data_IF_017515463795
#
_entry.id   IF_017515463795
#
_cell.length_a   1.000
_cell.length_b   1.000
_cell.length_c   1.000
_cell.angle_alpha   90.00
_cell.angle_beta   90.00
_cell.angle_gamma   90.00
#
_symmetry.space_group_name_H-M   'P 1'
#
loop_
_entity.id
_entity.type
_entity.pdbx_description
1 polymer ?
#
# COMPACT_ATOMS: atom_id res chain seq x y z
N UNK A 1 16.87 40.16 50.55
CA UNK A 1 16.17 41.29 50.05
C UNK A 1 16.15 40.61 48.95
N UNK A 2 15.66 39.81 48.31
CA UNK A 2 15.37 39.39 47.04
C UNK A 2 14.58 40.45 46.13
N UNK A 3 15.26 40.87 44.67
CA UNK A 3 14.77 41.42 43.61
C UNK A 3 14.07 40.99 42.70
N UNK A 4 12.95 40.92 43.03
CA UNK A 4 11.99 40.11 41.77
C UNK A 4 12.31 40.65 40.08
N UNK A 5 12.77 39.87 39.80
CA UNK A 5 12.96 40.37 38.24
C UNK A 5 11.74 40.46 37.60
N UNK A 6 10.89 40.78 36.74
CA UNK A 6 10.16 41.90 36.21
C UNK A 6 10.84 41.58 34.91
N UNK A 7 9.92 40.36 33.79
CA UNK A 7 10.46 40.14 32.44
C UNK A 7 9.50 41.23 32.01
N UNK A 8 9.88 41.97 31.11
CA UNK A 8 9.32 43.09 30.69
C UNK A 8 9.34 42.84 28.99
N UNK A 9 7.54 42.16 28.53
CA UNK A 9 7.45 41.99 27.62
C UNK A 9 7.75 42.88 26.31
N UNK A 10 8.55 42.29 25.60
CA UNK A 10 9.00 42.90 24.14
C UNK A 10 7.99 43.17 23.08
N UNK A 11 7.45 44.38 23.09
CA UNK A 11 6.63 44.50 21.95
C UNK A 11 7.17 43.99 20.83
N UNK A 12 6.82 43.06 19.83
CA UNK A 12 7.25 42.54 19.14
C UNK A 12 7.84 40.92 18.99
N UNK A 13 7.90 40.94 20.25
CA UNK A 13 8.20 39.40 20.55
C UNK A 13 7.50 38.34 20.46
N UNK A 14 5.95 38.39 20.34
CA UNK A 14 4.76 37.83 19.92
C UNK A 14 4.86 37.54 18.45
N UNK A 15 5.18 38.06 17.76
CA UNK A 15 4.82 38.51 16.12
C UNK A 15 6.18 37.65 15.56
N UNK A 16 7.62 38.19 16.25
CA UNK A 16 8.14 36.80 15.45
C UNK A 16 8.62 35.84 15.99
N UNK A 17 7.70 35.22 16.85
CA UNK A 17 7.67 33.87 17.56
C UNK A 17 6.40 33.02 16.99
N UNK A 18 5.62 33.55 16.68
CA UNK A 18 4.08 33.02 15.50
C UNK A 18 5.13 33.10 14.36
N UNK A 19 5.83 33.78 13.63
CA UNK A 19 6.62 33.49 12.32
C UNK A 19 7.65 32.44 12.38
N UNK A 20 8.10 32.18 13.33
CA UNK A 20 8.88 31.14 13.51
C UNK A 20 8.36 29.54 13.61
N UNK A 21 7.07 29.76 14.61
CA UNK A 21 6.34 28.46 14.78
C UNK A 21 5.82 28.07 12.94
N UNK A 22 5.15 29.63 12.77
CA UNK A 22 4.39 29.17 11.25
C UNK A 22 5.34 28.66 10.31
N UNK A 23 6.99 29.04 9.85
CA UNK A 23 7.29 28.73 9.66
C UNK A 23 8.05 27.00 9.70
N UNK A 24 8.01 26.64 10.99
CA UNK A 24 8.09 25.45 11.00
C UNK A 24 7.28 24.11 10.71
N UNK A 25 6.08 24.69 11.01
CA UNK A 25 4.73 23.82 10.85
C UNK A 25 4.84 24.07 9.04
N UNK A 26 4.73 24.67 8.19
CA UNK A 26 4.80 25.27 6.98
C UNK A 26 6.06 23.83 6.23
N UNK A 27 7.03 23.72 6.62
CA UNK A 27 8.13 22.92 6.25
C UNK A 27 7.45 21.42 6.92
N UNK A 28 7.14 21.25 8.05
CA UNK A 28 6.50 19.74 8.23
C UNK A 28 5.32 19.67 7.26
N UNK A 29 4.61 20.57 6.82
CA UNK A 29 3.33 20.22 5.90
C UNK A 29 3.49 19.72 5.05
N UNK A 30 4.98 20.75 4.28
CA UNK A 30 5.57 20.13 3.14
C UNK A 30 5.73 18.57 3.00
N UNK A 31 6.16 17.72 4.04
CA UNK A 31 6.63 16.34 4.18
C UNK A 31 5.02 15.37 4.31
N UNK A 32 4.44 15.87 5.27
CA UNK A 32 3.55 15.16 5.38
C UNK A 32 2.58 15.13 4.45
N UNK A 33 2.33 16.61 3.49
CA UNK A 33 1.19 16.35 2.04
C UNK A 33 1.73 15.36 1.51
N UNK A 34 3.16 15.39 1.26
CA UNK A 34 3.69 14.86 -0.17
C UNK A 34 3.87 13.40 0.20
N UNK A 35 4.08 12.60 1.39
CA UNK A 35 3.95 11.39 1.83
C UNK A 35 2.20 11.16 2.02
N UNK A 36 1.28 11.81 2.17
CA UNK A 36 -0.10 11.33 2.43
C UNK A 36 -0.30 11.21 1.24
N UNK A 37 -0.52 11.91 0.31
CA UNK A 37 -0.85 12.24 -1.12
C UNK A 37 -0.21 11.13 -1.61
N UNK A 38 1.08 10.68 -1.39
CA UNK A 38 1.25 9.40 -2.16
C UNK A 38 0.74 7.81 -1.70
N UNK A 39 0.50 7.90 -0.28
CA UNK A 39 -0.47 6.82 0.29
C UNK A 39 -1.75 6.50 -0.35
N UNK A 40 -2.61 8.10 -0.12
CA UNK A 40 -4.21 7.90 -1.06
C UNK A 40 -3.85 7.67 -2.28
N UNK A 41 -3.09 8.27 -3.35
CA UNK A 41 -2.76 7.74 -4.53
C UNK A 41 -2.57 6.28 -4.67
N UNK A 42 -1.90 5.60 -3.78
CA UNK A 42 -1.32 4.37 -3.74
C UNK A 42 -2.57 3.32 -3.67
N UNK A 43 -3.29 3.75 -2.73
CA UNK A 43 -4.52 2.89 -2.04
C UNK A 43 -5.53 2.76 -3.08
N UNK A 44 -5.67 4.26 -3.84
CA UNK A 44 -6.53 4.26 -4.85
C UNK A 44 -6.92 3.47 -5.75
N UNK A 45 -4.74 4.01 -6.35
CA UNK A 45 -4.25 2.71 -7.47
C UNK A 45 -5.10 1.50 -7.54
N UNK A 46 -4.71 0.57 -6.06
CA UNK A 46 -4.95 -0.07 -6.08
C UNK A 46 -6.58 -0.82 -5.76
N UNK A 47 -7.33 -0.13 -5.04
CA UNK A 47 -8.63 0.02 -5.29
C UNK A 47 -9.01 0.53 -6.58
N UNK A 48 -8.63 1.24 -7.73
CA UNK A 48 -8.70 0.88 -9.30
C UNK A 48 -8.34 0.10 -9.82
N UNK A 49 -7.37 -1.00 -9.19
CA UNK A 49 -7.00 -2.09 -10.23
C UNK A 49 -7.93 -3.21 -9.60
N UNK A 50 -8.39 -3.06 -8.54
CA UNK A 50 -9.25 -4.53 -8.02
C UNK A 50 -10.61 -4.26 -8.77
N UNK A 51 -11.03 -3.17 -8.71
CA UNK A 51 -12.33 -2.69 -9.74
C UNK A 51 -12.11 -2.70 -10.56
N UNK A 52 -11.16 -2.38 -11.72
CA UNK A 52 -10.76 -3.08 -12.95
C UNK A 52 -10.79 -3.83 -13.00
N UNK A 53 -10.68 -5.44 -12.27
CA UNK A 53 -10.38 -6.47 -12.27
C UNK A 53 -9.11 -6.80 -12.65
N UNK A 54 -8.13 -5.97 -12.55
CA UNK A 54 -6.43 -6.78 -12.53
C UNK A 54 -6.05 -7.99 -11.51
N UNK A 55 -6.86 -7.62 -10.63
CA UNK A 55 -6.47 -9.23 -9.58
C UNK A 55 -6.89 -9.93 -10.55
N UNK A 56 -8.21 -9.86 -10.62
CA UNK A 56 -9.18 -11.10 -11.16
C UNK A 56 -8.51 -11.73 -12.28
N UNK A 57 -7.79 -10.79 -13.51
CA UNK A 57 -6.86 -11.01 -14.54
C UNK A 57 -6.04 -11.84 -14.05
N UNK A 58 -4.92 -11.51 -12.96
CA UNK A 58 -3.75 -12.39 -12.71
C UNK A 58 -4.10 -13.51 -11.42
N UNK A 59 -5.45 -13.27 -11.08
CA UNK A 59 -6.31 -14.93 -10.83
C UNK A 59 -6.91 -15.82 -11.78
N UNK A 60 -7.34 -15.36 -12.24
CA UNK A 60 -7.99 -15.77 -13.77
C UNK A 60 -6.70 -16.72 -14.09
N UNK A 61 -5.68 -15.96 -14.55
CA UNK A 61 -4.22 -16.75 -14.95
C UNK A 61 -4.07 -17.93 -14.08
N UNK A 62 -3.99 -17.78 -13.34
CA UNK A 62 -3.46 -18.54 -11.79
C UNK A 62 -4.63 -19.68 -11.88
N UNK A 63 -6.00 -19.61 -11.82
CA UNK A 63 -6.77 -20.22 -11.33
C UNK A 63 -6.88 -21.14 -13.41
N UNK A 64 -6.70 -20.97 -14.58
CA UNK A 64 -6.37 -21.30 -16.00
C UNK A 64 -5.42 -22.16 -15.68
N UNK A 65 -3.90 -22.32 -15.72
CA UNK A 65 -2.70 -22.84 -15.57
C UNK A 65 -2.82 -24.06 -14.31
N UNK A 66 -3.56 -23.56 -13.12
CA UNK A 66 -4.14 -24.86 -12.09
C UNK A 66 -5.43 -25.44 -13.03
N UNK A 67 -6.09 -25.03 -13.55
CA UNK A 67 -7.27 -25.96 -14.47
C UNK A 67 -6.26 -26.88 -15.34
N UNK A 68 -5.54 -26.26 -16.32
CA UNK A 68 -4.61 -26.71 -16.96
C UNK A 68 -4.30 -28.27 -16.72
N UNK A 69 -3.37 -27.51 -15.43
CA UNK A 69 -2.71 -28.24 -14.49
C UNK A 69 -3.53 -29.93 -13.73
N UNK A 70 -4.67 -29.38 -13.54
CA UNK A 70 -5.61 -30.34 -12.89
C UNK A 70 -6.27 -31.08 -13.99
N UNK A 71 -6.70 -30.76 -15.42
CA UNK A 71 -7.10 -31.32 -16.98
C UNK A 71 -5.79 -32.09 -17.35
N UNK A 72 -4.45 -32.20 -17.19
CA UNK A 72 -3.46 -33.17 -17.51
C UNK A 72 -3.70 -33.61 -16.36
N UNK A 73 -3.51 -33.79 -15.07
CA UNK A 73 -3.58 -34.38 -14.18
C UNK A 73 -4.93 -35.83 -14.09
N UNK A 74 -5.77 -35.19 -14.99
CA UNK A 74 -7.25 -35.69 -14.86
C UNK A 74 -6.96 -37.03 -15.76
N UNK A 75 -6.48 -36.41 -16.91
CA UNK A 75 -6.32 -37.23 -18.21
C UNK A 75 -5.01 -38.35 -17.77
N UNK A 76 -4.15 -38.10 -17.40
CA UNK A 76 -2.84 -39.14 -16.65
C UNK A 76 -3.68 -40.23 -15.87
N UNK A 77 -4.78 -39.24 -14.80
CA UNK A 77 -5.12 -40.54 -13.98
C UNK A 77 -6.67 -41.24 -14.29
N UNK A 78 -7.58 -41.12 -15.31
CA UNK A 78 -9.06 -41.07 -15.07
C UNK A 78 -8.95 -42.10 -16.61
N UNK A 79 -8.44 -42.39 -16.97
CA UNK A 79 -8.58 -43.47 -18.16
C UNK A 79 -8.46 -45.03 -17.45
N UNK A 80 -9.84 -45.64 -16.91
CA UNK A 80 -9.80 -47.34 -17.15
C UNK A 80 -9.05 -48.24 -18.50
N UNK A 81 -8.81 -47.70 -19.33
CA UNK A 81 -8.17 -47.54 -20.53
C UNK A 81 -6.68 -48.12 -20.62
N UNK A 82 -6.14 -46.90 -19.25
CA UNK A 82 -4.96 -46.87 -19.57
C UNK A 82 -4.48 -47.77 -18.19
N UNK A 83 -4.63 -47.89 -17.25
CA UNK A 83 -4.43 -48.43 -15.86
C UNK A 83 -3.71 -49.87 -15.85
N UNK A 84 -4.80 -50.64 -17.17
CA UNK A 84 -3.88 -51.87 -17.26
C UNK A 84 -2.33 -51.97 -17.93
N UNK A 85 -2.23 -50.31 -18.52
CA UNK A 85 -1.14 -50.36 -19.83
C UNK A 85 0.06 -49.94 -18.85
N UNK A 86 0.02 -49.16 -17.89
CA UNK A 86 1.26 -48.87 -17.27
C UNK A 86 1.11 -49.59 -15.94
N UNK A 87 0.60 -50.79 -16.02
CA UNK A 87 1.85 -52.06 -14.83
C UNK A 87 1.78 -53.06 -15.75
N UNK A 88 2.21 -52.73 -16.50
CA UNK A 88 2.90 -54.37 -18.10
C UNK A 88 4.46 -54.39 -18.44
N UNK A 89 5.06 -52.75 -17.68
CA UNK A 89 6.29 -52.68 -17.87
C UNK A 89 7.24 -52.82 -16.57
#
# INVERSE_FOLDING_TARGET
>A
MQSIHTLTRQRGQGMTEYIIIVALIAVAAIGVYSYFGQTVKTQTSAMAQELAGKDAATEQTKTKAAADTSATLTDKKTNLSNFGNERAK
#
